data_IF_803008625602
#
_entry.id   IF_803008625602
#
_cell.length_a   1.000
_cell.length_b   1.000
_cell.length_c   1.000
_cell.angle_alpha   90.00
_cell.angle_beta   90.00
_cell.angle_gamma   90.00
#
_symmetry.space_group_name_H-M   'P 1'
#
loop_
_entity.id
_entity.type
_entity.pdbx_description
1 polymer ?
#
# COMPACT_ATOMS: atom_id res chain seq x y z
N UNK A 1 25.60 26.55 -13.62
CA UNK A 1 25.37 25.64 -14.10
C UNK A 1 25.31 24.45 -12.98
N UNK A 2 26.37 24.07 -11.81
CA UNK A 2 26.64 23.38 -10.91
C UNK A 2 25.11 23.45 -9.55
N UNK A 3 24.89 24.80 -9.57
CA UNK A 3 23.79 25.33 -8.69
C UNK A 3 23.02 25.21 -8.60
N UNK A 4 22.18 25.38 -10.22
CA UNK A 4 20.64 25.01 -10.84
C UNK A 4 20.31 23.71 -10.68
N UNK A 5 21.32 22.60 -10.93
CA UNK A 5 21.52 21.29 -11.01
C UNK A 5 20.90 21.11 -9.35
N UNK A 6 22.05 21.04 -8.73
CA UNK A 6 21.83 20.93 -7.16
C UNK A 6 20.15 21.59 -6.93
N UNK A 7 19.87 22.85 -6.50
CA UNK A 7 18.68 23.15 -6.75
C UNK A 7 17.84 21.83 -7.41
N UNK A 8 17.66 21.45 -8.43
CA UNK A 8 16.35 20.46 -8.67
C UNK A 8 16.73 19.58 -8.54
N UNK A 9 17.84 18.74 -8.00
CA UNK A 9 17.57 17.39 -7.03
C UNK A 9 17.23 17.52 -5.82
N UNK A 10 17.62 19.17 -5.12
CA UNK A 10 16.94 18.93 -3.67
C UNK A 10 15.62 19.13 -3.66
N UNK A 11 14.93 19.68 -4.73
CA UNK A 11 13.58 20.04 -4.74
C UNK A 11 12.93 18.73 -5.26
N UNK A 12 13.32 18.10 -6.08
CA UNK A 12 12.88 16.65 -6.75
C UNK A 12 12.99 15.67 -5.15
N UNK A 13 13.37 15.40 -4.48
CA UNK A 13 13.33 14.70 -2.92
C UNK A 13 12.99 15.41 -1.75
N UNK A 14 12.58 16.71 -1.94
CA UNK A 14 12.13 17.55 -1.17
C UNK A 14 10.84 17.45 -0.84
N UNK A 15 9.96 17.97 -2.34
CA UNK A 15 8.75 17.61 -3.18
C UNK A 15 7.80 16.67 -2.66
N UNK A 16 8.29 15.25 -3.14
CA UNK A 16 7.14 14.20 -2.87
C UNK A 16 7.97 13.63 -1.67
N UNK A 17 8.28 14.22 -1.08
CA UNK A 17 8.47 13.86 0.92
C UNK A 17 7.11 14.61 1.28
N UNK A 18 7.17 15.76 1.29
CA UNK A 18 5.93 16.64 1.62
C UNK A 18 4.89 16.08 1.29
N UNK A 19 4.48 15.45 -0.38
CA UNK A 19 3.57 15.06 -0.94
C UNK A 19 3.01 14.04 -0.19
N UNK A 20 3.80 12.98 0.07
CA UNK A 20 4.22 11.66 0.70
C UNK A 20 3.14 11.63 2.30
N UNK A 21 4.13 13.03 2.77
CA UNK A 21 3.66 12.85 4.21
C UNK A 21 2.08 13.54 4.32
N UNK A 22 1.83 14.26 3.42
CA UNK A 22 0.73 15.09 3.15
C UNK A 22 -0.50 13.89 2.90
N UNK A 23 -0.45 12.75 2.16
CA UNK A 23 -1.21 11.73 1.75
C UNK A 23 -1.03 10.67 2.47
N UNK A 24 -0.23 10.22 3.65
CA UNK A 24 0.05 9.62 4.89
C UNK A 24 -0.96 10.18 6.06
N UNK A 25 -0.90 11.37 6.14
CA UNK A 25 -1.78 11.96 6.79
C UNK A 25 -3.42 12.02 6.27
N UNK A 26 -3.66 12.92 5.59
CA UNK A 26 -5.07 12.32 5.02
C UNK A 26 -5.46 10.60 5.09
N UNK A 27 -4.85 9.84 4.73
CA UNK A 27 -5.00 8.26 5.33
C UNK A 27 -4.65 7.94 6.46
N UNK A 28 -4.60 8.97 7.61
CA UNK A 28 -4.26 8.59 8.55
C UNK A 28 -3.54 7.34 9.51
N UNK A 29 -2.52 7.47 8.87
CA UNK A 29 -1.00 6.29 8.91
C UNK A 29 0.21 7.13 9.67
N UNK A 30 -0.40 7.11 11.34
CA UNK A 30 0.42 8.00 12.21
C UNK A 30 1.75 7.87 12.01
N UNK A 31 2.24 6.32 12.04
CA UNK A 31 3.72 5.90 11.81
C UNK A 31 4.33 6.62 10.53
N UNK A 32 3.86 6.11 9.58
CA UNK A 32 4.52 6.77 7.84
C UNK A 32 4.53 8.37 8.13
N UNK A 33 3.54 8.84 8.58
CA UNK A 33 3.27 10.14 8.39
C UNK A 33 4.72 11.35 9.27
N UNK A 34 4.48 10.65 10.82
CA UNK A 34 5.51 10.93 11.32
C UNK A 34 7.26 11.15 10.70
N UNK A 35 7.55 9.46 10.34
CA UNK A 35 8.59 9.24 9.60
C UNK A 35 8.93 10.41 8.59
N UNK A 36 7.57 10.43 7.25
CA UNK A 36 7.82 11.38 6.28
C UNK A 36 8.27 12.76 6.88
N UNK A 37 7.58 13.03 7.63
CA UNK A 37 7.49 14.56 8.41
C UNK A 37 8.74 14.72 9.03
N UNK A 38 9.68 13.84 9.57
CA UNK A 38 10.80 13.81 10.31
C UNK A 38 12.36 14.04 9.16
N UNK A 39 12.16 13.15 8.25
CA UNK A 39 12.80 13.14 6.94
C UNK A 39 12.60 14.27 6.17
N UNK A 40 11.41 15.11 5.97
CA UNK A 40 11.06 16.33 5.14
C UNK A 40 11.86 17.42 6.64
N UNK A 41 11.27 17.34 7.53
CA UNK A 41 12.14 18.73 8.20
C UNK A 41 13.71 18.55 8.16
N UNK A 42 14.12 17.24 8.37
CA UNK A 42 15.96 17.21 7.87
C UNK A 42 15.91 17.74 6.95
N UNK A 43 15.85 17.39 5.69
CA UNK A 43 15.75 18.11 4.17
C UNK A 43 15.02 19.62 4.10
N UNK A 44 14.40 19.98 4.68
CA UNK A 44 14.01 21.54 5.15
C UNK A 44 15.36 22.22 5.55
N UNK A 45 15.77 21.59 6.69
CA UNK A 45 16.85 22.62 7.26
C UNK A 45 18.25 22.64 6.22
N UNK A 46 18.60 21.62 5.67
CA UNK A 46 19.61 21.86 4.84
C UNK A 46 18.97 22.31 3.66
N UNK A 47 17.93 22.15 3.01
CA UNK A 47 17.71 23.11 2.01
C UNK A 47 18.08 24.90 2.15
N UNK A 48 17.05 25.15 3.63
CA UNK A 48 17.14 26.76 4.21
C UNK A 48 18.19 26.92 4.21
N UNK A 49 19.40 26.25 4.89
CA UNK A 49 20.79 26.77 4.89
C UNK A 49 21.37 27.09 3.74
N UNK A 50 21.45 25.90 2.47
CA UNK A 50 21.68 26.25 0.92
C UNK A 50 21.45 27.81 0.23
N UNK A 51 20.00 27.75 0.61
CA UNK A 51 19.33 29.24 -0.31
C UNK A 51 19.48 30.33 0.66
N UNK A 52 19.70 30.28 2.05
CA UNK A 52 20.48 31.75 2.72
C UNK A 52 21.81 32.28 2.81
N UNK A 53 22.53 31.04 2.55
CA UNK A 53 23.99 31.27 2.04
C UNK A 53 24.28 32.15 0.72
N UNK A 54 23.75 31.99 0.01
CA UNK A 54 24.01 32.87 -1.58
C UNK A 54 22.90 33.58 -2.36
N UNK A 55 23.91 34.35 -2.84
CA UNK A 55 22.95 35.64 -3.33
C UNK A 55 22.16 34.39 -4.51
N UNK A 56 20.51 34.96 -4.62
CA UNK A 56 19.58 33.98 -5.37
C UNK A 56 19.01 34.86 -6.36
N UNK A 57 19.74 34.55 -7.87
CA UNK A 57 19.15 35.16 -9.40
C UNK A 57 17.84 34.68 -9.60
N UNK A 58 17.55 35.62 -10.07
CA UNK A 58 15.77 35.63 -10.73
C UNK A 58 15.56 33.89 -11.91
N UNK A 59 16.90 33.62 -12.62
CA UNK A 59 17.00 32.52 -12.46
C UNK A 59 17.27 31.07 -12.09
N UNK A 60 17.23 31.12 -10.34
CA UNK A 60 17.31 30.34 -10.01
C UNK A 60 15.94 30.40 -9.35
N UNK A 61 15.19 31.36 -9.21
CA UNK A 61 13.92 31.33 -8.60
C UNK A 61 12.67 30.47 -9.56
N UNK A 62 13.12 30.67 -10.71
CA UNK A 62 12.21 30.13 -11.99
C UNK A 62 12.76 29.00 -11.75
N UNK A 63 14.24 28.46 -11.71
CA UNK A 63 14.63 26.90 -11.95
C UNK A 63 14.05 26.29 -10.58
N UNK A 64 13.74 27.08 -9.11
CA UNK A 64 13.12 25.83 -8.45
C UNK A 64 11.38 25.76 -8.80
N UNK A 65 11.03 27.11 -8.75
CA UNK A 65 9.48 26.72 -9.22
C UNK A 65 8.99 25.79 -10.49
N UNK A 66 9.60 25.39 -11.15
CA UNK A 66 10.02 23.99 -12.29
C UNK A 66 10.07 23.19 -11.15
N UNK A 67 11.20 23.25 -10.72
CA UNK A 67 11.84 21.86 -10.21
C UNK A 67 10.42 21.43 -9.05
N UNK A 68 9.72 22.36 -8.23
CA UNK A 68 8.94 22.25 -7.49
C UNK A 68 7.28 21.01 -8.23
N UNK A 69 6.83 22.00 -9.08
CA UNK A 69 6.07 21.77 -10.39
C UNK A 69 6.20 20.10 -10.14
N UNK A 70 7.66 20.10 -10.83
CA UNK A 70 8.27 18.43 -11.32
C UNK A 70 7.96 17.53 -10.69
N UNK A 71 8.69 18.31 -9.24
CA UNK A 71 8.38 17.05 -8.12
C UNK A 71 6.86 17.13 -7.54
N UNK A 72 6.19 18.08 -7.55
CA UNK A 72 4.97 17.40 -7.42
C UNK A 72 4.49 16.16 -8.42
N UNK A 73 4.28 16.06 -9.67
CA UNK A 73 4.00 15.46 -10.06
C UNK A 73 4.66 13.66 -10.03
N UNK A 74 6.05 14.02 -9.97
CA UNK A 74 6.48 12.38 -9.24
C UNK A 74 5.79 12.09 -7.72
N UNK A 75 5.50 13.20 -6.88
CA UNK A 75 5.27 12.87 -5.83
C UNK A 75 3.97 12.25 -5.55
N UNK A 76 2.67 12.31 -7.26
CA UNK A 76 1.31 12.25 -7.21
C UNK A 76 2.06 10.78 -7.58
N UNK A 77 2.70 10.73 -8.53
CA UNK A 77 3.20 9.73 -9.86
C UNK A 77 3.47 8.64 -8.62
N UNK A 78 3.96 8.72 -7.28
CA UNK A 78 4.93 7.87 -6.25
C UNK A 78 3.61 7.39 -5.67
N UNK A 79 2.19 7.96 -5.22
CA UNK A 79 1.57 8.17 -4.43
C UNK A 79 0.35 6.82 -5.23
N UNK A 80 0.10 7.01 -6.26
CA UNK A 80 -0.43 6.20 -7.39
C UNK A 80 -0.42 4.86 -7.28
N UNK A 81 1.55 4.46 -7.55
CA UNK A 81 2.13 3.46 -7.05
C UNK A 81 1.83 2.54 -6.25
N UNK A 82 2.23 3.28 -5.01
CA UNK A 82 1.88 2.79 -3.49
C UNK A 82 0.27 2.11 -3.43
N UNK A 83 -0.42 2.61 -3.84
CA UNK A 83 -1.83 2.23 -3.97
C UNK A 83 -2.73 1.68 -2.79
N UNK A 84 -2.30 2.72 -1.45
CA UNK A 84 -2.48 2.47 -0.12
C UNK A 84 -4.31 2.27 -0.17
N UNK A 85 -4.62 1.48 0.82
CA UNK A 85 -6.04 1.71 1.06
C UNK A 85 -7.06 0.45 0.47
N UNK A 86 -8.55 1.33 0.50
CA UNK A 86 -9.39 0.49 -0.02
C UNK A 86 -10.09 1.44 -0.71
N UNK A 87 -11.04 1.26 -1.71
CA UNK A 87 -12.16 1.96 -2.65
C UNK A 87 -13.66 1.30 -2.28
N UNK A 88 -14.66 1.95 -1.46
CA UNK A 88 -16.21 1.83 -2.11
C UNK A 88 -16.50 2.23 -3.11
N UNK A 89 -16.36 0.96 -4.22
CA UNK A 89 -17.26 1.82 -5.90
C UNK A 89 -18.76 1.34 -5.49
N UNK A 90 -19.50 2.30 -5.82
CA UNK A 90 -20.90 1.89 -6.29
C UNK A 90 -21.26 2.15 -7.49
N UNK A 91 -22.05 0.96 -7.82
CA UNK A 91 -22.14 0.94 -9.44
C UNK A 91 -23.47 1.08 -9.72
N UNK A 92 -24.70 1.55 -10.26
CA UNK A 92 -25.85 1.79 -10.66
C UNK A 92 -26.42 1.02 -12.00
N UNK A 93 -27.27 -0.02 -11.98
CA UNK A 93 -27.54 -1.01 -13.32
C UNK A 93 -29.09 -0.94 -13.16
N UNK A 94 -29.47 -1.20 -14.80
CA UNK A 94 -30.87 -1.08 -14.42
C UNK A 94 -31.83 -2.28 -14.14
N UNK A 95 -30.76 -3.81 -14.47
CA UNK A 95 -31.69 -4.47 -14.42
C UNK A 95 -31.07 -5.51 -13.39
N UNK A 96 -31.40 -6.62 -13.02
CA UNK A 96 -30.64 -7.26 -12.13
C UNK A 96 -29.99 -8.75 -12.93
N UNK A 97 -28.33 -8.27 -12.38
CA UNK A 97 -27.47 -9.24 -12.86
C UNK A 97 -27.01 -10.24 -12.36
N UNK A 98 -27.10 -11.25 -12.31
CA UNK A 98 -26.74 -12.40 -11.54
C UNK A 98 -25.68 -12.70 -11.49
N UNK A 99 -25.43 -12.97 -12.89
CA UNK A 99 -24.15 -13.24 -13.34
C UNK A 99 -22.51 -12.31 -13.13
N UNK A 100 -23.12 -11.30 -12.98
CA UNK A 100 -22.12 -10.10 -12.16
C UNK A 100 -22.11 -9.95 -11.18
N UNK A 101 -23.00 -10.19 -10.52
CA UNK A 101 -23.19 -10.47 -8.83
C UNK A 101 -22.08 -11.79 -8.14
N UNK A 102 -22.59 -12.94 -8.83
CA UNK A 102 -21.92 -13.74 -8.50
C UNK A 102 -20.38 -13.59 -8.52
N UNK A 103 -20.33 -13.49 -9.75
CA UNK A 103 -18.63 -13.58 -10.28
C UNK A 103 -17.84 -12.77 -9.59
N UNK A 104 -18.23 -11.33 -8.93
CA UNK A 104 -17.83 -10.41 -8.17
C UNK A 104 -17.58 -10.68 -6.76
N UNK A 105 -18.49 -11.97 -6.77
CA UNK A 105 -18.40 -12.84 -5.08
C UNK A 105 -17.57 -13.51 -4.85
N UNK A 106 -17.00 -14.29 -6.31
CA UNK A 106 -16.14 -15.66 -6.33
C UNK A 106 -14.83 -15.25 -6.65
N UNK A 107 -14.84 -13.80 -7.20
CA UNK A 107 -12.93 -12.98 -7.24
C UNK A 107 -13.21 -12.55 -5.99
N UNK A 108 -13.52 -12.57 -4.73
CA UNK A 108 -13.58 -12.19 -3.51
C UNK A 108 -13.82 -10.64 -3.00
N UNK A 109 -14.53 -9.50 -4.13
CA UNK A 109 -15.12 -8.51 -3.79
C UNK A 109 -16.71 -8.53 -2.65
N UNK A 110 -16.47 -7.23 -1.91
CA UNK A 110 -17.48 -7.53 -1.02
C UNK A 110 -18.54 -6.85 -1.39
N UNK A 111 -19.58 -7.28 -2.24
CA UNK A 111 -20.90 -6.72 -2.96
C UNK A 111 -21.88 -7.40 -2.16
N UNK A 112 -22.63 -5.58 -1.86
CA UNK A 112 -24.06 -5.53 -1.03
C UNK A 112 -24.78 -4.73 -2.32
N UNK A 113 -25.80 -5.60 -2.81
CA UNK A 113 -26.90 -4.81 -3.37
C UNK A 113 -28.41 -4.02 -2.34
N UNK A 114 -28.30 -3.25 -3.84
CA UNK A 114 -29.78 -2.24 -2.88
C UNK A 114 -30.71 -1.90 -3.91
N UNK A 115 -32.04 -2.15 -3.42
CA UNK A 115 -32.88 -1.83 -4.59
C UNK A 115 -33.42 -0.45 -4.36
N UNK A 116 -33.47 0.33 -5.41
CA UNK A 116 -33.74 1.77 -5.27
C UNK A 116 -34.61 2.08 -6.41
N UNK A 117 -35.11 3.53 -6.63
CA UNK A 117 -35.72 3.99 -7.86
C UNK A 117 -35.39 5.37 -7.63
N UNK A 118 -35.21 5.69 -9.07
CA UNK A 118 -34.48 6.75 -10.17
C UNK A 118 -35.58 7.05 -10.89
N UNK A 119 -35.42 8.47 -11.32
CA UNK A 119 -36.33 9.12 -12.46
C UNK A 119 -37.12 8.71 -13.29
N UNK A 120 -36.35 7.23 -13.85
CA UNK A 120 -36.92 6.28 -14.84
C UNK A 120 -37.31 5.03 -14.54
N UNK A 121 -37.76 5.18 -13.19
CA UNK A 121 -38.13 3.57 -12.26
C UNK A 121 -37.05 3.12 -11.65
N UNK A 122 -37.51 1.80 -11.52
CA UNK A 122 -36.15 1.17 -10.33
C UNK A 122 -34.88 0.63 -10.80
N UNK A 123 -34.22 0.85 -9.78
CA UNK A 123 -32.88 1.23 -10.47
C UNK A 123 -32.62 0.19 -9.07
N UNK A 124 -31.02 -0.40 -9.55
CA UNK A 124 -30.16 -1.67 -8.06
C UNK A 124 -28.76 -1.35 -8.26
N UNK A 125 -28.48 -0.94 -7.47
CA UNK A 125 -26.80 -0.32 -6.88
C UNK A 125 -25.94 -1.35 -5.73
N UNK A 126 -25.63 -1.84 -6.40
CA UNK A 126 -24.28 -2.14 -6.11
C UNK A 126 -23.17 -1.13 -5.11
N UNK A 127 -22.73 -1.97 -3.92
CA UNK A 127 -21.56 -1.13 -3.27
C UNK A 127 -20.88 -2.19 -2.80
N UNK A 128 -19.86 -1.72 -3.56
CA UNK A 128 -18.54 -2.75 -3.22
C UNK A 128 -17.28 -2.46 -3.40
N UNK A 129 -16.84 -3.20 -1.67
CA UNK A 129 -15.41 -2.37 -1.24
C UNK A 129 -14.88 -3.50 -1.68
N UNK A 130 -13.54 -2.73 -2.08
CA UNK A 130 -12.41 -3.41 -2.83
C UNK A 130 -10.81 -2.93 -2.43
N UNK A 131 -9.86 -3.30 -2.65
CA UNK A 131 -8.67 -3.09 -2.39
C UNK A 131 -8.25 -2.39 -3.34
N UNK A 132 -7.54 -0.81 -3.58
CA UNK A 132 -7.13 0.11 -4.42
C UNK A 132 -6.45 -0.49 -5.38
N UNK A 133 -5.88 -1.89 -5.03
CA UNK A 133 -4.67 -2.67 -6.16
C UNK A 133 -5.79 -3.45 -7.31
N UNK A 134 -7.35 -3.53 -7.04
CA UNK A 134 -7.46 -4.49 -7.49
C UNK A 134 -8.78 -3.58 -7.98
N UNK A 135 -9.10 -2.02 -8.06
CA UNK A 135 -10.22 -1.43 -8.26
C UNK A 135 -10.30 -1.17 -10.00
N UNK A 136 -9.51 -1.63 -10.64
CA UNK A 136 -9.28 -1.30 -11.92
C UNK A 136 -9.46 -2.32 -12.43
N UNK A 137 -9.12 -3.92 -11.74
CA UNK A 137 -9.52 -4.93 -12.26
C UNK A 137 -11.02 -5.40 -12.18
N UNK A 138 -11.56 -4.25 -11.22
CA UNK A 138 -13.19 -4.79 -10.67
C UNK A 138 -14.10 -3.64 -11.75
N UNK A 139 -12.95 -2.33 -12.16
CA UNK A 139 -13.74 -1.39 -13.18
C UNK A 139 -13.93 -2.21 -14.41
N UNK A 140 -12.71 -3.00 -15.29
CA UNK A 140 -13.11 -3.77 -16.44
C UNK A 140 -14.28 -5.16 -16.31
N UNK A 141 -14.32 -5.55 -14.97
CA UNK A 141 -15.07 -6.50 -15.17
C UNK A 141 -16.78 -6.05 -14.94
N UNK A 142 -16.66 -4.97 -14.33
CA UNK A 142 -18.33 -3.91 -14.53
C UNK A 142 -18.59 -3.96 -16.06
N UNK A 143 -17.17 -3.05 -16.42
CA UNK A 143 -17.65 -2.77 -18.07
C UNK A 143 -17.85 -4.20 -19.19
N UNK A 144 -16.80 -4.90 -18.73
CA UNK A 144 -17.55 -6.17 -19.79
C UNK A 144 -19.13 -6.60 -19.53
N UNK A 145 -19.43 -6.29 -18.18
CA UNK A 145 -21.08 -7.06 -17.90
C UNK A 145 -21.98 -5.99 -18.27
N UNK A 146 -21.87 -4.98 -17.86
CA UNK A 146 -22.79 -4.25 -17.80
C UNK A 146 -21.78 -2.38 -18.41
N UNK A 147 -21.59 -2.67 -19.56
CA UNK A 147 -21.39 -1.19 -20.64
C UNK A 147 -21.68 0.28 -20.16
N UNK A 148 -23.63 -0.01 -19.65
CA UNK A 148 -24.33 1.26 -19.30
C UNK A 148 -24.17 1.19 -18.06
N UNK A 149 -23.50 0.89 -17.14
CA UNK A 149 -23.23 1.03 -15.82
C UNK A 149 -22.64 2.59 -15.20
N UNK A 150 -24.07 3.10 -14.24
CA UNK A 150 -22.96 4.42 -13.90
C UNK A 150 -22.29 3.95 -12.30
N UNK A 151 -21.16 4.45 -12.56
CA UNK A 151 -20.12 3.93 -11.68
C UNK A 151 -19.65 5.34 -10.92
N UNK A 152 -19.56 4.79 -9.38
CA UNK A 152 -19.26 6.17 -8.36
C UNK A 152 -18.01 5.29 -7.74
N UNK A 153 -16.52 6.41 -7.49
CA UNK A 153 -15.92 5.81 -6.00
C UNK A 153 -15.31 6.59 -5.26
N UNK A 154 -15.62 6.12 -3.71
CA UNK A 154 -15.43 6.47 -2.92
C UNK A 154 -14.52 6.16 -1.91
N UNK A 155 -13.83 6.87 -1.22
CA UNK A 155 -12.32 6.12 -0.04
C UNK A 155 -12.90 6.17 1.15
N UNK A 156 -13.32 5.13 1.74
CA UNK A 156 -13.69 5.04 3.23
C UNK A 156 -12.44 5.14 3.78
N UNK A 157 -12.44 5.87 5.31
CA UNK A 157 -11.71 6.65 6.32
C UNK A 157 -11.91 5.88 6.96
N UNK A 158 -12.32 4.88 7.39
CA UNK A 158 -12.66 3.61 8.74
C UNK A 158 -13.26 2.68 8.42
N UNK A 159 -12.93 1.37 9.06
CA UNK A 159 -13.31 0.09 8.54
C UNK A 159 -13.75 -0.33 10.47
N UNK A 160 -15.21 -0.84 10.61
CA UNK A 160 -15.29 -1.34 11.74
C UNK A 160 -16.44 -2.54 11.29
N UNK A 161 -16.21 -3.55 11.54
CA UNK A 161 -16.55 -5.02 11.47
C UNK A 161 -16.73 -5.41 10.07
N UNK A 162 -17.81 -5.93 9.74
CA UNK A 162 -18.24 -6.79 8.58
C UNK A 162 -17.53 -8.07 7.85
N UNK A 163 -17.68 -8.78 6.56
CA UNK A 163 -17.22 -9.61 5.89
C UNK A 163 -15.59 -8.71 5.81
N UNK A 164 -15.47 -7.83 5.60
CA UNK A 164 -13.85 -7.60 5.17
C UNK A 164 -13.19 -7.47 6.17
N UNK A 165 -13.56 -7.46 7.13
CA UNK A 165 -12.64 -6.85 8.02
C UNK A 165 -11.93 -8.53 9.37
N UNK A 166 -13.06 -9.47 8.40
CA UNK A 166 -13.06 -11.11 9.04
C UNK A 166 -12.21 -11.90 8.12
N UNK A 167 -12.38 -11.74 6.48
CA UNK A 167 -11.33 -12.11 5.84
C UNK A 167 -9.94 -11.54 5.83
N UNK A 168 -9.78 -10.13 6.05
CA UNK A 168 -8.40 -9.43 6.58
C UNK A 168 -7.90 -10.23 7.52
N UNK A 169 -8.46 -10.12 8.91
CA UNK A 169 -8.05 -11.01 9.93
C UNK A 169 -7.68 -12.27 9.76
N UNK A 170 -8.34 -13.31 8.77
CA UNK A 170 -8.12 -14.35 8.22
C UNK A 170 -7.00 -14.98 7.29
N UNK A 171 -6.65 -13.56 6.91
CA UNK A 171 -5.38 -13.63 5.41
C UNK A 171 -4.01 -13.63 6.45
N UNK A 172 -4.58 -12.45 7.77
CA UNK A 172 -3.17 -11.98 8.46
C UNK A 172 -2.54 -13.02 9.80
N UNK A 173 -4.13 -13.77 9.95
CA UNK A 173 -3.65 -15.69 10.77
C UNK A 173 -2.91 -16.68 9.61
N UNK A 174 -3.71 -16.62 8.99
CA UNK A 174 -2.92 -17.73 7.78
C UNK A 174 -1.42 -17.46 7.37
N UNK A 175 -0.79 -16.39 7.14
CA UNK A 175 0.29 -15.53 6.78
C UNK A 175 1.15 -15.95 7.79
N UNK A 176 0.88 -15.90 9.34
CA UNK A 176 1.44 -16.02 10.53
C UNK A 176 1.60 -17.22 10.65
N UNK A 177 0.72 -18.27 10.27
CA UNK A 177 0.49 -19.49 10.88
C UNK A 177 1.50 -20.43 9.65
N UNK A 178 1.47 -19.88 8.05
CA UNK A 178 2.65 -20.66 7.30
C UNK A 178 3.41 -20.30 7.78
N UNK A 179 4.10 -18.48 7.75
CA UNK A 179 5.25 -18.29 8.37
C UNK A 179 5.84 -18.86 9.44
N UNK A 180 5.36 -19.38 10.80
CA UNK A 180 5.21 -20.41 11.92
C UNK A 180 5.72 -22.00 11.40
N UNK A 181 5.18 -22.22 10.25
CA UNK A 181 4.96 -23.50 9.72
C UNK A 181 6.08 -23.90 8.62
N UNK A 182 6.92 -22.34 8.42
CA UNK A 182 8.03 -22.74 7.69
C UNK A 182 9.06 -22.26 8.61
N UNK A 183 9.18 -21.75 9.38
CA UNK A 183 10.01 -21.81 10.50
C UNK A 183 10.52 -22.59 11.30
N UNK A 184 9.17 -23.66 11.98
CA UNK A 184 9.17 -24.96 12.66
C UNK A 184 9.78 -26.48 12.17
N UNK A 185 10.11 -26.62 10.60
CA UNK A 185 10.55 -27.60 10.30
C UNK A 185 12.02 -27.35 9.91
N UNK A 186 12.41 -26.08 9.86
CA UNK A 186 13.93 -25.50 10.66
C UNK A 186 14.25 -25.34 11.49
N UNK A 187 14.02 -24.98 12.53
CA UNK A 187 14.22 -25.57 13.88
C UNK A 187 14.38 -26.99 14.27
N UNK A 188 13.34 -28.19 13.84
CA UNK A 188 13.61 -29.09 14.28
C UNK A 188 15.06 -29.95 13.09
N UNK A 189 15.12 -29.21 12.13
CA UNK A 189 16.34 -29.60 11.77
C UNK A 189 17.45 -29.27 12.55
N UNK A 190 17.68 -28.29 12.79
CA UNK A 190 18.26 -27.57 13.75
C UNK A 190 18.92 -28.32 14.66
N UNK A 191 17.63 -28.48 15.52
CA UNK A 191 17.75 -29.31 16.90
C UNK A 191 18.43 -30.51 16.85
N UNK A 192 17.91 -31.74 15.46
CA UNK A 192 17.84 -32.47 15.58
C UNK A 192 19.75 -32.99 15.04
N UNK A 193 20.49 -31.76 13.90
CA UNK A 193 21.87 -31.97 13.87
C UNK A 193 22.88 -31.59 15.25
N UNK A 194 22.06 -30.61 16.03
CA UNK A 194 22.82 -30.23 17.39
C UNK A 194 22.47 -31.47 18.43
N UNK A 195 21.48 -32.68 18.29
CA UNK A 195 22.03 -33.48 19.12
C UNK A 195 23.07 -34.82 18.44
N UNK A 196 23.02 -34.86 17.15
CA UNK A 196 23.23 -35.77 16.53
C UNK A 196 24.93 -35.71 16.49
N UNK A 197 25.54 -33.98 16.64
CA UNK A 197 27.14 -33.71 16.80
C UNK A 197 27.05 -33.58 18.17
N UNK A 198 26.13 -33.74 19.38
CA UNK A 198 26.22 -34.05 20.52
C UNK A 198 26.73 -35.33 20.95
N UNK A 199 26.08 -36.29 20.59
CA UNK A 199 25.78 -37.49 20.40
C UNK A 199 27.68 -37.98 19.60
N UNK A 200 28.00 -37.36 18.78
CA UNK A 200 29.21 -37.59 18.03
C UNK A 200 30.66 -37.18 18.70
N UNK A 201 30.27 -36.21 19.65
CA UNK A 201 31.76 -35.42 20.04
C UNK A 201 31.56 -36.58 21.80
N UNK A 202 30.29 -37.00 22.45
CA UNK A 202 30.52 -37.89 23.35
C UNK A 202 31.09 -38.91 22.98
N UNK A 203 30.82 -39.75 22.05
CA UNK A 203 31.47 -40.96 21.33
C UNK A 203 32.85 -40.50 21.20
N UNK A 204 33.10 -39.90 20.57
CA UNK A 204 34.55 -39.10 20.37
C UNK A 204 35.33 -39.01 21.69
N UNK A 205 34.52 -38.71 22.65
CA UNK A 205 35.41 -38.35 23.88
C UNK A 205 35.18 -39.80 24.49
N UNK A 206 34.13 -40.11 24.30
CA UNK A 206 34.92 -41.71 24.95
C UNK A 206 35.82 -42.51 24.46
N UNK A 207 36.05 -42.52 23.10
CA UNK A 207 37.59 -43.52 22.72
C UNK A 207 38.77 -42.39 22.87
N UNK A 208 38.69 -40.77 22.32
CA UNK A 208 39.81 -40.79 23.29
C UNK A 208 40.28 -40.73 24.44
N UNK A 209 39.51 -41.17 25.27
CA UNK A 209 39.67 -41.36 26.88
C UNK A 209 40.17 -42.85 26.81
N UNK A 210 40.13 -43.71 26.09
CA UNK A 210 40.51 -45.48 25.97
C UNK A 210 41.52 -45.78 25.44
N UNK A 211 42.28 -44.37 25.16
CA UNK A 211 43.88 -44.69 23.71
C UNK A 211 44.99 -44.51 25.19
N UNK A 212 44.60 -43.73 26.51
CA UNK A 212 45.39 -43.14 27.26
C UNK A 212 45.06 -44.30 28.46
#
# INVERSE_FOLDING_TARGET
MTKLLLIVIVQLLYVPMLTLRTICMVKNLKILTALFGFLEALISIFALSIVLSGEQSIAEMIVYAIGFAVGLIVGISIEKKLAIGFSSIQVNIEKYNDKLIELLRDDGFGVTVYYGEGKDGKRINLDILTKRKKEKYLLQLINQYEPNAFVMSFEPKMFRGGYLTEMMSRRARNRQENKKLEINPSKNVIVKTFEELKCEAEALKKNWNRDQ
#
